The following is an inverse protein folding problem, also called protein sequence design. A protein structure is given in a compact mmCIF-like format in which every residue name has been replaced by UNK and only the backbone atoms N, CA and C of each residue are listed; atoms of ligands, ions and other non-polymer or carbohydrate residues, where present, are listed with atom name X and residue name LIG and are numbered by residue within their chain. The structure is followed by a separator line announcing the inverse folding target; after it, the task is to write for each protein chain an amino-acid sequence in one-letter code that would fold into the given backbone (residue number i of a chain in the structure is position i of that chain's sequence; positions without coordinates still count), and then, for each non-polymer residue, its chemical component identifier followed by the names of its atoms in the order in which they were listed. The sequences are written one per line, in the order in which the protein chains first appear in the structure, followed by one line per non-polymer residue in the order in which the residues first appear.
data_IF_079414712830
#
_entry.id   IF_079414712830
#
_cell.length_a   1.000
_cell.length_b   1.000
_cell.length_c   1.000
_cell.angle_alpha   90.00
_cell.angle_beta   90.00
_cell.angle_gamma   90.00
#
_symmetry.space_group_name_H-M   'P 1'
#
loop_
_entity.id
_entity.type
_entity.pdbx_description
1 polymer ?
#
# COMPACT_ATOMS: atom_id res chain seq x y z
N UNK A 1 -8.40 13.95 -22.14
CA UNK A 1 -8.31 13.07 -20.71
C UNK A 1 -7.24 12.70 -20.39
N UNK A 2 -7.45 13.34 -18.51
CA UNK A 2 -6.78 13.32 -17.64
C UNK A 2 -6.14 12.16 -16.80
N UNK A 3 -4.61 11.92 -16.51
CA UNK A 3 -3.99 10.84 -16.13
C UNK A 3 -4.09 10.61 -14.48
N UNK A 4 -4.98 10.20 -13.99
CA UNK A 4 -5.27 10.45 -12.28
C UNK A 4 -4.55 9.05 -11.88
N UNK A 5 -3.75 9.05 -10.50
CA UNK A 5 -3.38 8.28 -9.89
C UNK A 5 -4.10 7.67 -8.96
N UNK A 6 -4.43 6.96 -8.15
CA UNK A 6 -5.68 6.54 -7.37
C UNK A 6 -4.97 5.26 -6.15
N UNK A 7 -5.03 5.63 -4.71
CA UNK A 7 -4.92 4.93 -3.90
C UNK A 7 -5.62 4.39 -3.39
N UNK A 8 -6.75 2.77 -3.46
CA UNK A 8 -7.83 3.13 -3.21
C UNK A 8 -7.58 1.49 -2.00
N UNK A 9 -8.67 1.37 -1.50
CA UNK A 9 -8.46 0.12 -0.46
C UNK A 9 -9.33 -1.27 -0.80
N UNK A 10 -9.31 -2.21 -1.04
CA UNK A 10 -10.06 -3.56 -1.29
C UNK A 10 -11.16 -3.92 -0.16
N UNK A 11 -12.17 -4.38 -0.46
CA UNK A 11 -13.12 -5.09 0.50
C UNK A 11 -12.26 -6.14 2.15
N UNK A 12 -11.04 -6.44 1.47
CA UNK A 12 -9.83 -7.11 1.89
C UNK A 12 -9.48 -6.45 2.97
N UNK A 13 -9.60 -5.16 2.77
CA UNK A 13 -8.24 -4.02 3.82
C UNK A 13 -6.75 -3.95 2.89
N UNK A 14 -7.09 -4.74 1.63
CA UNK A 14 -5.64 -4.25 1.44
C UNK A 14 -5.26 -3.47 0.16
N UNK A 15 -4.32 -2.33 0.09
CA UNK A 15 -4.57 -0.90 -0.19
C UNK A 15 -3.85 -1.38 -2.06
N UNK A 16 -4.30 -1.09 -3.06
CA UNK A 16 -4.38 -1.89 -4.21
C UNK A 16 -4.14 0.22 -4.97
N UNK A 17 -2.64 0.42 -5.97
CA UNK A 17 -2.38 1.74 -6.03
C UNK A 17 -2.94 0.78 -7.94
N UNK A 18 -3.52 1.82 -8.56
CA UNK A 18 -3.87 1.95 -9.75
C UNK A 18 -3.93 3.59 -10.77
N UNK A 19 -4.02 3.47 -11.99
CA UNK A 19 -3.72 4.51 -12.74
C UNK A 19 -5.16 4.44 -13.47
N UNK A 20 -6.34 5.91 -13.47
CA UNK A 20 -7.28 5.94 -14.47
C UNK A 20 -7.28 6.83 -15.34
N UNK A 21 -7.98 6.92 -16.62
CA UNK A 21 -7.73 7.98 -17.13
C UNK A 21 -9.58 8.29 -17.29
N UNK A 22 -9.21 9.84 -16.68
CA UNK A 22 -11.05 10.29 -16.60
C UNK A 22 -11.26 11.84 -16.84
N UNK A 23 -12.16 13.00 -16.82
CA UNK A 23 -12.21 13.37 -17.01
C UNK A 23 -12.28 14.44 -16.44
N UNK A 24 -12.51 14.29 -14.76
CA UNK A 24 -12.52 14.86 -13.77
C UNK A 24 -12.76 13.77 -12.77
N UNK A 25 -11.82 14.23 -11.40
CA UNK A 25 -12.03 13.69 -10.26
C UNK A 25 -13.14 12.82 -9.56
N UNK A 26 -14.59 13.45 -9.73
CA UNK A 26 -15.81 13.26 -9.07
C UNK A 26 -15.87 11.59 -9.63
N UNK A 27 -15.66 11.49 -11.48
CA UNK A 27 -15.66 10.48 -12.01
C UNK A 27 -14.79 9.12 -11.66
N UNK A 28 -13.56 9.63 -11.35
CA UNK A 28 -12.56 8.70 -10.76
C UNK A 28 -12.61 8.28 -9.74
N UNK A 29 -13.76 8.82 -9.03
CA UNK A 29 -14.39 8.09 -7.50
C UNK A 29 -15.87 7.58 -7.71
N UNK A 30 -15.94 7.43 -8.22
CA UNK A 30 -17.42 6.98 -8.90
C UNK A 30 -17.21 5.46 -9.45
N UNK A 31 -15.99 5.78 -10.40
CA UNK A 31 -15.46 4.42 -11.15
C UNK A 31 -14.64 3.07 -10.11
N UNK A 32 -14.21 3.95 -8.79
CA UNK A 32 -13.50 3.11 -8.36
C UNK A 32 -14.49 2.82 -6.88
N UNK A 33 -15.24 3.12 -6.55
CA UNK A 33 -16.70 2.48 -5.92
C UNK A 33 -17.41 1.71 -7.22
N UNK A 34 -18.01 1.36 -7.56
CA UNK A 34 -18.56 0.87 -9.23
C UNK A 34 -17.64 -0.68 -8.41
N UNK A 35 -16.54 -0.64 -8.70
CA UNK A 35 -15.17 -1.82 -8.76
C UNK A 35 -15.23 -2.24 -6.96
N UNK A 36 -16.04 -1.59 -6.07
CA UNK A 36 -15.94 -2.08 -4.58
C UNK A 36 -14.60 -1.49 -4.21
N UNK A 37 -14.06 -0.69 -4.49
CA UNK A 37 -12.44 -0.10 -4.32
C UNK A 37 -12.63 1.14 -3.34
N UNK A 38 -12.41 1.79 -2.19
CA UNK A 38 -12.52 2.94 -1.50
C UNK A 38 -11.82 3.49 -1.59
N UNK A 39 -11.59 4.38 -2.19
CA UNK A 39 -10.73 5.64 -2.74
C UNK A 39 -10.22 6.28 -1.26
N UNK A 40 -8.84 6.26 -1.25
CA UNK A 40 -7.98 7.10 -0.28
C UNK A 40 -7.52 8.43 -0.63
N UNK A 41 -7.07 8.55 -1.89
CA UNK A 41 -6.15 9.57 -2.29
C UNK A 41 -6.65 9.31 -3.87
N UNK A 42 -6.96 10.40 -4.36
CA UNK A 42 -7.10 10.62 -5.90
C UNK A 42 -5.97 11.69 -6.09
N UNK A 43 -5.26 11.78 -7.65
CA UNK A 43 -4.24 12.82 -7.70
C UNK A 43 -4.23 12.94 -8.96
N UNK A 44 -4.47 14.18 -9.56
CA UNK A 44 -3.94 14.10 -11.44
C UNK A 44 -2.31 14.40 -11.64
N UNK A 45 -2.32 13.49 -12.22
CA UNK A 45 -0.83 12.96 -12.72
C UNK A 45 -0.40 14.97 -13.85
N UNK A 46 0.31 15.49 -12.85
CA UNK A 46 0.50 16.41 -14.12
C UNK A 46 2.08 16.26 -14.59
N UNK A 47 2.25 16.54 -15.70
CA UNK A 47 3.33 16.73 -16.08
C UNK A 47 4.31 17.27 -15.77
N UNK A 48 5.13 17.51 -15.22
CA UNK A 48 6.56 17.60 -14.91
C UNK A 48 6.84 16.89 -13.06
N UNK A 49 8.21 16.75 -12.86
CA UNK A 49 8.71 16.35 -11.88
C UNK A 49 7.72 16.21 -10.55
N UNK A 50 6.82 16.09 -10.22
CA UNK A 50 5.92 15.66 -9.02
C UNK A 50 5.81 14.46 -8.57
N UNK A 51 5.70 13.61 -9.89
CA UNK A 51 5.35 12.19 -9.74
C UNK A 51 6.28 11.54 -9.59
N UNK A 52 7.87 11.70 -9.43
CA UNK A 52 8.66 10.72 -8.45
C UNK A 52 9.20 11.05 -6.90
N UNK A 53 8.54 12.34 -6.80
CA UNK A 53 8.18 12.76 -5.28
C UNK A 53 7.72 11.84 -4.57
N UNK A 54 6.29 11.76 -5.11
CA UNK A 54 4.97 11.35 -4.17
C UNK A 54 5.25 9.88 -4.42
N UNK A 55 5.98 9.46 -5.60
CA UNK A 55 6.08 7.12 -5.61
C UNK A 55 7.17 7.25 -4.79
N UNK A 56 8.06 8.08 -4.48
CA UNK A 56 9.22 7.58 -3.76
C UNK A 56 9.05 7.61 -2.26
N UNK A 57 8.60 8.80 -1.79
CA UNK A 57 7.74 8.77 -0.43
C UNK A 57 6.85 8.02 0.02
N UNK A 58 5.82 7.24 -1.40
CA UNK A 58 5.14 6.76 -0.88
C UNK A 58 5.63 4.88 -1.08
N UNK A 59 6.26 4.64 -1.86
CA UNK A 59 7.25 3.61 -1.34
C UNK A 59 8.09 3.39 -0.34
N UNK A 60 8.29 4.50 -0.09
CA UNK A 60 8.81 4.46 2.00
C UNK A 60 7.98 3.75 2.45
N UNK A 61 6.73 4.89 2.54
CA UNK A 61 5.97 4.39 3.56
C UNK A 61 5.56 2.91 3.26
N UNK A 62 5.03 2.12 2.09
CA UNK A 62 4.98 0.73 2.13
C UNK A 62 6.32 -0.14 2.40
N UNK A 63 7.17 0.28 2.53
CA UNK A 63 8.41 -0.53 2.81
C UNK A 63 8.77 -0.22 4.76
N UNK A 64 8.45 0.58 4.90
CA UNK A 64 8.64 1.29 6.10
C UNK A 64 7.67 0.29 6.87
N UNK A 65 6.51 -0.49 6.41
CA UNK A 65 5.91 -1.78 6.97
C UNK A 65 5.95 -2.55 7.15
N UNK A 66 7.53 -3.33 6.38
CA UNK A 66 7.87 -4.11 5.98
C UNK A 66 9.09 -4.38 7.28
N UNK A 67 9.02 -5.29 8.12
CA UNK A 67 9.22 -5.93 9.38
C UNK A 67 11.15 -6.07 8.65
N UNK A 68 11.89 -5.53 9.32
CA UNK A 68 13.16 -5.41 9.01
C UNK A 68 14.09 -6.90 9.17
N UNK A 69 15.08 -7.24 8.46
CA UNK A 69 15.07 -8.32 8.30
C UNK A 69 16.32 -9.06 9.63
N UNK A 70 16.74 -7.68 10.74
CA UNK A 70 16.59 -7.97 11.82
C UNK A 70 15.83 -8.47 12.82
N UNK A 71 14.66 -7.73 12.76
CA UNK A 71 13.45 -8.22 13.90
C UNK A 71 13.20 -9.52 13.16
N UNK A 72 13.39 -9.72 12.13
CA UNK A 72 13.12 -11.27 11.71
C UNK A 72 14.06 -12.34 12.49
N UNK A 73 15.04 -11.57 12.16
CA UNK A 73 16.17 -12.76 13.34
C UNK A 73 16.31 -12.18 14.91
N UNK A 74 15.49 -11.36 15.03
CA UNK A 74 15.91 -11.49 16.39
C UNK A 74 14.41 -12.67 17.10
N UNK A 75 12.99 -12.16 16.11
CA UNK A 75 12.17 -13.42 16.49
C UNK A 75 12.58 -14.95 16.14
N UNK A 76 13.09 -14.73 14.98
CA UNK A 76 13.78 -16.35 15.23
C UNK A 76 14.85 -16.95 15.91
N UNK A 77 15.53 -16.26 16.57
CA UNK A 77 16.05 -16.26 17.79
C UNK A 77 15.36 -16.83 19.35
N UNK A 78 14.22 -15.69 19.17
CA UNK A 78 13.69 -16.02 20.82
C UNK A 78 12.60 -17.10 20.35
N UNK A 79 12.28 -17.60 18.80
CA UNK A 79 11.21 -18.44 18.71
C UNK A 79 12.13 -20.29 18.95
N UNK A 80 13.32 -19.91 18.86
CA UNK A 80 14.40 -21.52 19.13
C UNK A 80 14.60 -21.48 20.27
N UNK A 81 14.79 -19.82 21.61
CA UNK A 81 15.07 -20.25 22.48
C UNK A 81 13.26 -21.01 23.64
N UNK A 82 12.48 -20.48 23.09
CA UNK A 82 11.20 -21.08 23.53
C UNK A 82 10.84 -22.76 22.96
N UNK A 83 11.18 -22.93 21.89
CA UNK A 83 10.94 -24.64 21.33
C UNK A 83 12.17 -25.28 22.10
N UNK A 84 13.50 -24.65 22.39
CA UNK A 84 14.50 -25.28 23.65
C UNK A 84 13.96 -25.96 24.73
N UNK A 85 13.27 -24.47 25.10
CA UNK A 85 12.30 -24.46 26.65
C UNK A 85 11.00 -25.38 26.62
N UNK A 86 10.73 -26.33 25.40
CA UNK A 86 9.64 -26.88 25.52
C UNK A 86 8.08 -26.25 25.27
N UNK A 87 8.38 -24.99 25.24
CA UNK A 87 7.02 -24.50 24.89
C UNK A 87 6.22 -25.10 23.42
N UNK A 88 5.27 -25.56 23.65
CA UNK A 88 4.37 -25.74 22.48
C UNK A 88 3.95 -25.26 21.40
N UNK A 89 3.86 -25.39 20.07
CA UNK A 89 3.58 -23.79 19.66
C UNK A 89 1.84 -24.79 18.85
N UNK A 90 1.26 -25.29 19.53
CA UNK A 90 -0.13 -26.32 19.01
C UNK A 90 -0.92 -25.63 19.93
#
# INVERSE_FOLDING_TARGET
MAKFTCICVDPQGQRVETRYEADSIPEVTSFLRDRNLTPISVEEIKSDTFARQTMRELRGLLAARQIKASEKAVFFRQLATMLKAGMNLL
#
